data_IF_922469328121
#
_entry.id   IF_922469328121
#
_cell.length_a   1.000
_cell.length_b   1.000
_cell.length_c   1.000
_cell.angle_alpha   90.00
_cell.angle_beta   90.00
_cell.angle_gamma   90.00
#
_symmetry.space_group_name_H-M   'P 1'
#
loop_
_entity.id
_entity.type
_entity.pdbx_description
1 polymer ?
#
# COMPACT_ATOMS: atom_id res chain seq x y z
N UNK A 1 -3.08 16.97 3.90
CA UNK A 1 -2.11 15.57 3.32
C UNK A 1 -2.89 15.12 2.31
N UNK A 2 -2.04 14.85 0.89
CA UNK A 2 -2.14 15.08 -0.46
C UNK A 2 -2.01 13.20 -0.43
N UNK A 3 -2.87 12.58 -1.64
CA UNK A 3 -3.36 11.30 -1.89
C UNK A 3 -1.89 10.46 -1.79
N UNK A 4 -0.81 11.86 -3.09
CA UNK A 4 0.30 11.01 -2.92
C UNK A 4 1.12 11.14 -1.77
N UNK A 5 0.73 12.09 -0.84
CA UNK A 5 1.54 11.51 0.92
C UNK A 5 1.15 10.49 1.20
N UNK A 6 -0.32 9.98 1.23
CA UNK A 6 -0.91 8.88 1.86
C UNK A 6 0.03 7.87 1.51
N UNK A 7 -0.06 7.47 -0.05
CA UNK A 7 0.77 6.72 -0.91
C UNK A 7 1.76 6.21 -0.14
N UNK A 8 3.07 7.42 -0.14
CA UNK A 8 4.15 7.13 0.30
C UNK A 8 4.06 6.68 1.53
N UNK A 9 3.23 7.20 2.67
CA UNK A 9 3.54 6.37 4.05
C UNK A 9 3.01 5.03 3.76
N UNK A 10 1.44 4.81 3.34
CA UNK A 10 1.13 3.14 3.01
C UNK A 10 2.78 2.35 2.10
N UNK A 11 3.33 2.82 0.89
CA UNK A 11 4.07 1.95 0.63
C UNK A 11 5.56 1.75 2.07
N UNK A 12 5.94 2.96 2.41
CA UNK A 12 7.25 2.78 3.67
C UNK A 12 6.75 2.00 4.23
N UNK A 13 5.67 2.11 5.31
CA UNK A 13 5.08 1.25 6.20
C UNK A 13 4.64 -0.34 5.65
N UNK A 14 4.46 -0.30 4.63
CA UNK A 14 4.01 -1.94 4.02
C UNK A 14 5.67 -2.52 4.01
N UNK A 15 6.63 -1.87 3.22
CA UNK A 15 8.17 -2.42 2.89
C UNK A 15 8.65 -2.63 4.74
N UNK A 16 8.32 -1.58 5.24
CA UNK A 16 9.09 -2.11 6.68
C UNK A 16 7.94 -3.82 7.21
N UNK A 17 6.88 -3.79 6.94
CA UNK A 17 6.36 -4.88 7.39
C UNK A 17 6.45 -6.44 6.60
N UNK A 18 7.21 -6.20 4.90
CA UNK A 18 7.55 -6.83 4.21
C UNK A 18 8.77 -7.53 4.81
N UNK A 19 9.77 -6.69 5.35
CA UNK A 19 10.94 -6.88 5.96
C UNK A 19 10.67 -7.38 6.78
N UNK A 20 9.62 -7.62 8.08
CA UNK A 20 9.73 -7.96 8.83
C UNK A 20 8.97 -9.63 9.26
N UNK A 21 8.20 -9.60 7.83
CA UNK A 21 6.83 -10.47 8.40
C UNK A 21 7.10 -11.61 6.65
N UNK A 22 7.62 -10.97 5.70
CA UNK A 22 8.22 -11.60 4.57
C UNK A 22 7.20 -11.31 3.87
N UNK A 23 7.13 -11.82 2.14
CA UNK A 23 6.51 -11.47 0.95
C UNK A 23 5.05 -11.91 1.01
N UNK A 24 4.40 -12.64 1.68
CA UNK A 24 3.25 -13.04 2.09
C UNK A 24 2.60 -12.13 2.43
N UNK A 25 3.15 -11.14 3.20
CA UNK A 25 2.18 -10.15 4.17
C UNK A 25 1.39 -9.11 3.18
N UNK A 26 0.03 -9.23 3.81
CA UNK A 26 -0.94 -7.95 3.18
C UNK A 26 -1.41 -7.02 3.72
N UNK A 27 -0.62 -5.63 3.55
CA UNK A 27 -0.93 -4.36 4.27
C UNK A 27 -2.03 -3.83 3.65
N UNK A 28 -3.26 -3.51 4.78
CA UNK A 28 -4.24 -3.13 4.58
C UNK A 28 -4.57 -1.94 4.99
N UNK A 29 -4.73 -0.79 4.63
CA UNK A 29 -4.79 0.64 4.53
C UNK A 29 -6.22 1.55 4.64
N UNK A 30 -6.85 2.15 5.44
CA UNK A 30 -8.23 2.63 5.53
C UNK A 30 -7.90 4.06 4.97
N UNK A 31 -8.89 5.14 4.11
CA UNK A 31 -8.70 6.23 3.76
C UNK A 31 -10.09 6.70 4.15
N UNK A 32 -10.64 7.14 4.84
CA UNK A 32 -12.32 8.02 4.54
C UNK A 32 -12.62 9.10 3.83
N UNK A 33 -13.87 9.29 4.01
CA UNK A 33 -13.65 10.06 2.89
C UNK A 33 -13.58 11.85 2.80
N UNK A 34 -13.41 12.04 4.05
CA UNK A 34 -13.74 13.37 4.53
C UNK A 34 -11.76 13.86 4.07
N UNK A 35 -10.71 12.32 4.01
CA UNK A 35 -9.65 12.47 3.83
C UNK A 35 -8.99 13.03 2.59
N UNK A 36 -10.15 12.18 2.08
CA UNK A 36 -10.29 12.25 0.34
C UNK A 36 -10.96 13.28 -0.03
N UNK A 37 -11.54 14.32 0.79
CA UNK A 37 -12.65 15.40 -0.05
C UNK A 37 -11.26 16.33 0.47
N UNK A 38 -10.85 16.34 1.55
CA UNK A 38 -9.08 17.26 1.97
C UNK A 38 -8.56 16.86 1.01
N UNK A 39 -8.03 16.05 0.82
CA UNK A 39 -6.46 15.65 -0.23
C UNK A 39 -7.04 16.42 -1.44
N UNK A 40 -8.70 16.08 -1.99
CA UNK A 40 -8.00 16.79 -3.51
C UNK A 40 -9.51 18.18 -3.67
N UNK A 41 -9.11 19.18 -2.55
CA UNK A 41 -9.90 20.51 -1.97
C UNK A 41 -11.29 20.25 -2.15
N UNK A 42 -12.03 19.40 -2.15
CA UNK A 42 -13.54 19.27 -2.31
C UNK A 42 -14.59 19.64 -1.32
N UNK A 43 -15.45 20.48 -0.96
CA UNK A 43 -16.68 20.77 -0.18
C UNK A 43 -17.88 19.38 -0.21
N UNK A 44 -17.82 19.04 -1.00
CA UNK A 44 -18.67 17.75 -1.42
C UNK A 44 -18.55 16.31 -2.07
N UNK A 45 -18.67 14.88 -1.59
CA UNK A 45 -18.61 14.02 -2.26
C UNK A 45 -19.45 14.27 -3.91
N UNK A 46 -18.71 13.46 -4.38
CA UNK A 46 -19.20 13.24 -5.92
C UNK A 46 -18.59 12.08 -6.48
N UNK A 47 -19.38 10.97 -7.16
CA UNK A 47 -19.14 9.74 -7.99
C UNK A 47 -17.62 10.16 -8.55
N UNK A 48 -17.41 11.38 -9.48
CA UNK A 48 -16.20 11.31 -9.64
C UNK A 48 -15.03 11.47 -8.74
N UNK A 49 -15.49 12.15 -7.74
CA UNK A 49 -14.23 12.34 -6.86
C UNK A 49 -13.73 10.66 -6.24
N UNK A 50 -14.81 9.56 -6.25
CA UNK A 50 -14.88 8.54 -5.63
C UNK A 50 -14.19 7.89 -6.67
N UNK A 51 -14.22 8.17 -8.10
CA UNK A 51 -14.03 7.08 -9.38
C UNK A 51 -12.30 7.28 -9.28
N UNK A 52 -12.21 8.69 -9.18
CA UNK A 52 -10.67 9.19 -9.71
C UNK A 52 -9.77 8.60 -8.04
N UNK A 53 -10.62 8.65 -6.93
CA UNK A 53 -9.74 8.40 -6.06
C UNK A 53 -9.48 6.96 -6.05
N UNK A 54 -10.03 6.30 -6.59
CA UNK A 54 -10.13 4.18 -6.69
C UNK A 54 -8.87 4.62 -8.00
N UNK A 55 -8.93 4.72 -9.13
CA UNK A 55 -8.24 4.82 -10.12
C UNK A 55 -7.11 5.00 -9.93
N UNK A 56 -6.79 6.24 -8.68
CA UNK A 56 -5.29 6.78 -8.13
C UNK A 56 -4.66 5.72 -7.82
N UNK A 57 -5.08 4.93 -6.82
CA UNK A 57 -4.40 3.78 -5.54
C UNK A 57 -4.67 2.39 -6.66
N UNK A 58 -5.50 2.04 -7.59
CA UNK A 58 -4.91 1.05 -8.32
C UNK A 58 -4.26 1.18 -9.44
N UNK A 59 -3.28 2.48 -10.09
CA UNK A 59 -2.41 2.23 -11.08
C UNK A 59 -1.55 2.41 -10.38
N UNK A 60 -1.73 2.30 -8.62
CA UNK A 60 -0.58 1.99 -7.74
C UNK A 60 -0.72 0.89 -7.29
N UNK A 61 -1.17 0.28 -7.65
CA UNK A 61 -1.16 -1.35 -7.39
C UNK A 61 -1.61 -1.75 -6.09
N UNK A 62 -2.76 -0.74 -5.69
CA UNK A 62 -3.69 -1.29 -4.69
C UNK A 62 -4.69 -1.82 -5.21
N UNK A 63 -5.22 -2.80 -4.20
CA UNK A 63 -6.41 -3.76 -4.50
C UNK A 63 -7.70 -2.67 -3.53
N UNK A 64 -8.22 -1.70 -4.44
CA UNK A 64 -9.52 -0.66 -3.91
C UNK A 64 -10.70 -1.35 -3.77
N UNK A 65 -11.24 -1.39 -2.31
CA UNK A 65 -12.42 -1.56 -2.04
C UNK A 65 -13.05 -0.90 -1.37
N UNK A 66 -14.42 -0.68 -1.95
CA UNK A 66 -15.78 0.61 -0.93
C UNK A 66 -16.24 0.18 0.09
N UNK A 67 -15.58 0.73 1.32
CA UNK A 67 -16.43 0.62 2.48
C UNK A 67 -17.17 1.86 2.87
N UNK A 68 -18.25 1.51 3.86
CA UNK A 68 -19.71 2.22 4.16
C UNK A 68 -19.13 3.96 4.93
N UNK A 69 -17.67 4.20 5.22
CA UNK A 69 -17.10 5.59 5.25
C UNK A 69 -15.59 5.53 4.28
N UNK A 70 -15.68 5.03 3.26
CA UNK A 70 -14.45 5.87 2.22
C UNK A 70 -13.72 4.28 1.70
N UNK A 71 -12.63 3.85 1.64
CA UNK A 71 -12.04 2.89 0.39
C UNK A 71 -11.08 2.29 1.64
N UNK A 72 -10.92 0.39 1.56
CA UNK A 72 -10.15 -0.07 1.89
C UNK A 72 -9.21 -0.34 0.94
N UNK A 73 -7.90 -0.09 1.18
CA UNK A 73 -6.99 -0.59 0.05
C UNK A 73 -5.98 -1.14 0.52
N UNK A 74 -6.10 -2.47 -0.34
CA UNK A 74 -5.08 -3.99 0.32
C UNK A 74 -3.74 -3.80 -0.61
N UNK A 75 -2.62 -3.78 -0.40
CA UNK A 75 -1.17 -3.79 -1.05
C UNK A 75 -0.56 -4.99 -0.82
N UNK A 76 -0.26 -6.13 -2.26
CA UNK A 76 0.30 -7.58 -2.02
C UNK A 76 2.25 -6.97 -2.16
N UNK A 77 2.73 -7.60 -2.21
CA UNK A 77 4.00 -7.99 -3.08
C UNK A 77 3.62 -7.64 -4.47
N UNK A 78 3.09 -9.51 -4.49
CA UNK A 78 2.99 -8.81 -6.18
C UNK A 78 1.82 -8.52 -6.95
N UNK A 79 1.54 -7.36 -5.93
CA UNK A 79 0.86 -6.06 -7.26
C UNK A 79 1.85 -4.89 -7.38
N UNK A 80 2.54 -4.79 -6.61
CA UNK A 80 3.78 -3.39 -6.66
C UNK A 80 4.42 -3.85 -7.78
N UNK A 81 3.99 -3.76 -8.77
CA UNK A 81 4.62 -3.30 -10.11
C UNK A 81 4.62 -2.54 -10.66
N UNK A 82 3.60 -1.55 -10.50
CA UNK A 82 3.77 -0.31 -10.93
C UNK A 82 5.07 0.72 -11.34
N UNK A 83 5.91 0.73 -10.65
CA UNK A 83 7.16 1.53 -10.61
C UNK A 83 8.50 1.08 -10.23
N UNK A 84 9.40 1.11 -11.24
CA UNK A 84 10.73 0.24 -11.11
C UNK A 84 11.55 0.52 -9.57
N UNK A 85 11.10 1.44 -8.99
CA UNK A 85 11.64 2.20 -7.61
C UNK A 85 11.11 1.55 -6.19
N UNK A 86 9.67 1.13 -6.70
CA UNK A 86 8.60 0.12 -5.70
C UNK A 86 9.04 -1.25 -5.88
N UNK A 87 9.56 -1.49 -6.70
CA UNK A 87 10.10 -3.37 -7.34
C UNK A 87 11.67 -3.06 -6.64
N UNK A 88 12.46 -2.39 -6.43
CA UNK A 88 13.79 -2.23 -6.03
C UNK A 88 13.58 -1.85 -4.40
N UNK A 89 13.00 -1.41 -3.87
CA UNK A 89 12.26 -1.12 -2.60
C UNK A 89 11.91 -2.36 -1.59
N UNK A 90 11.15 -3.07 -2.70
CA UNK A 90 10.34 -4.44 -2.21
C UNK A 90 11.63 -5.51 -2.40
N UNK A 91 12.32 -5.97 -3.17
CA UNK A 91 13.56 -6.69 -3.43
C UNK A 91 14.31 -6.21 -2.19
N UNK A 92 14.62 -5.26 -1.75
CA UNK A 92 15.51 -5.27 -0.91
C UNK A 92 14.90 -5.18 0.54
N UNK A 93 13.34 -5.20 0.82
CA UNK A 93 12.57 -5.94 1.96
C UNK A 93 12.56 -7.38 1.61
N UNK A 94 12.99 -7.95 0.98
CA UNK A 94 12.43 -9.15 0.54
C UNK A 94 13.75 -9.75 1.18
N UNK A 95 15.07 -9.51 0.77
CA UNK A 95 16.19 -9.61 1.00
C UNK A 95 17.08 -9.46 2.21
N UNK A 96 16.51 -8.52 2.67
CA UNK A 96 16.78 -8.31 4.36
C UNK A 96 15.73 -9.50 4.88
N UNK A 97 14.98 -9.72 5.08
CA UNK A 97 13.45 -10.51 5.56
C UNK A 97 14.68 -11.84 5.46
N UNK A 98 14.80 -12.54 3.92
CA UNK A 98 15.45 -13.58 4.28
C UNK A 98 16.76 -13.94 4.54
N UNK A 99 17.48 -13.02 4.56
CA UNK A 99 18.97 -12.89 5.34
C UNK A 99 18.47 -12.72 7.33
N UNK A 100 17.67 -12.64 7.67
CA UNK A 100 17.21 -12.33 8.59
C UNK A 100 16.72 -13.60 9.57
N UNK A 101 16.03 -14.54 8.35
CA UNK A 101 15.41 -15.84 8.60
C UNK A 101 16.31 -16.39 8.76
N UNK A 102 17.49 -16.38 7.86
CA UNK A 102 18.71 -17.41 7.57
C UNK A 102 19.43 -17.01 9.08
N UNK A 103 19.89 -16.04 9.47
CA UNK A 103 20.54 -16.25 10.57
C UNK A 103 20.02 -15.98 12.08
N UNK A 104 18.40 -16.37 12.23
CA UNK A 104 17.25 -16.54 12.87
C UNK A 104 17.46 -18.30 12.93
N UNK A 105 18.12 -18.88 12.09
CA UNK A 105 17.51 -20.26 11.60
C UNK A 105 15.53 -21.07 11.63
N UNK A 106 15.09 -19.48 11.04
CA UNK A 106 13.51 -19.56 10.71
C UNK A 106 13.05 -19.85 9.35
N UNK A 107 13.72 -21.07 8.92
CA UNK A 107 14.14 -21.67 7.76
C UNK A 107 12.09 -21.80 6.45
N UNK A 108 11.65 -21.77 7.78
CA UNK A 108 10.00 -21.80 7.64
C UNK A 108 9.60 -21.45 7.36
N UNK A 109 9.70 -20.00 6.95
CA UNK A 109 9.19 -18.56 6.63
C UNK A 109 10.07 -18.21 5.42
N UNK A 110 10.30 -18.69 4.79
CA UNK A 110 11.25 -18.56 3.31
C UNK A 110 10.67 -18.68 2.17
#
# INVERSE_FOLDING_TARGET
MSLEQFDTQCKSHFFQLVDTYGPNFVGKYNISEDEIRQALNRQRSTQEMWEFTKTFFELKGYCVSRTSFGFQLELIARTMASSPDDQFKLAKAIESFRSRAVLQGDVDNM
#
